data_IF_103391477291
#
_entry.id   IF_103391477291
#
_cell.length_a   1.000
_cell.length_b   1.000
_cell.length_c   1.000
_cell.angle_alpha   90.00
_cell.angle_beta   90.00
_cell.angle_gamma   90.00
#
_symmetry.space_group_name_H-M   'P 1'
#
loop_
_entity.id
_entity.type
_entity.pdbx_description
1 polymer ?
#
# COMPACT_ATOMS: atom_id res chain seq x y z
N UNK A 1 -48.20 22.35 25.69
CA UNK A 1 -47.29 22.18 27.15
C UNK A 1 -47.34 20.44 27.68
N UNK A 2 -46.07 19.44 27.13
CA UNK A 2 -44.68 19.90 27.52
C UNK A 2 -44.44 18.59 26.72
N UNK A 3 -43.73 18.94 25.64
CA UNK A 3 -42.22 17.60 25.51
C UNK A 3 -41.37 17.37 26.91
N UNK A 4 -40.60 16.27 26.66
CA UNK A 4 -39.43 16.05 27.29
C UNK A 4 -39.06 14.11 27.57
N UNK A 5 -38.27 14.27 26.21
CA UNK A 5 -37.23 13.02 26.00
C UNK A 5 -37.54 11.54 26.99
N UNK A 6 -37.23 10.76 26.50
CA UNK A 6 -36.67 9.33 26.77
C UNK A 6 -35.37 9.46 25.72
N UNK A 7 -34.39 9.65 26.59
CA UNK A 7 -32.78 8.95 25.74
C UNK A 7 -32.60 8.19 24.71
N UNK A 8 -31.85 8.90 24.06
CA UNK A 8 -31.10 8.24 23.03
C UNK A 8 -29.92 7.86 23.24
N UNK A 9 -29.26 6.82 23.63
CA UNK A 9 -28.53 6.24 24.97
C UNK A 9 -27.07 6.63 23.27
N UNK A 10 -26.20 7.95 23.99
CA UNK A 10 -24.70 7.53 23.59
C UNK A 10 -24.28 6.74 23.47
N UNK A 11 -24.58 5.86 22.12
CA UNK A 11 -23.55 4.62 21.62
C UNK A 11 -22.09 5.65 20.87
N UNK A 12 -21.52 6.17 22.15
CA UNK A 12 -20.02 6.54 21.39
C UNK A 12 -18.37 5.52 22.03
N UNK A 13 -18.33 4.29 21.27
CA UNK A 13 -17.23 3.68 21.70
C UNK A 13 -17.01 3.01 19.99
N UNK A 14 -15.93 3.74 19.50
CA UNK A 14 -15.25 2.96 18.09
C UNK A 14 -14.23 3.57 18.15
N UNK A 15 -13.26 4.30 18.99
CA UNK A 15 -11.89 4.43 18.58
C UNK A 15 -10.50 3.78 19.32
N UNK A 16 -11.39 2.75 20.29
CA UNK A 16 -9.87 1.77 20.35
C UNK A 16 -9.85 0.66 20.05
N UNK A 17 -10.92 -0.02 19.37
CA UNK A 17 -10.81 -0.91 18.59
C UNK A 17 -10.15 -1.07 17.11
N UNK A 18 -10.66 0.29 16.35
CA UNK A 18 -9.76 -0.09 15.34
C UNK A 18 -8.35 0.43 15.38
N UNK A 19 -7.86 0.71 16.21
CA UNK A 19 -6.58 1.50 17.00
C UNK A 19 -5.88 0.18 16.81
N UNK A 20 -6.81 -1.01 17.59
CA UNK A 20 -5.95 -2.07 17.86
C UNK A 20 -5.99 -3.77 16.87
N UNK A 21 -6.75 -2.97 16.07
CA UNK A 21 -6.90 -3.86 15.01
C UNK A 21 -6.13 -3.59 14.03
N UNK A 22 -6.28 -2.19 13.46
CA UNK A 22 -4.49 -1.88 12.46
C UNK A 22 -3.46 -2.47 13.17
N UNK A 23 -3.01 -2.28 14.10
CA UNK A 23 -1.55 -3.28 15.00
C UNK A 23 -1.49 -4.66 15.09
N UNK A 24 -2.44 -5.12 15.19
CA UNK A 24 -2.56 -6.58 14.47
C UNK A 24 -2.44 -7.15 13.47
N UNK A 25 -2.88 -5.88 12.14
CA UNK A 25 -2.87 -6.09 11.01
C UNK A 25 -1.36 -5.78 10.38
N UNK A 26 -1.18 -4.73 11.12
CA UNK A 26 0.64 -4.61 10.33
C UNK A 26 1.28 -5.11 11.42
N UNK A 27 1.13 -6.18 12.33
CA UNK A 27 1.99 -7.24 13.03
C UNK A 27 2.03 -8.64 11.96
N UNK A 28 1.14 -8.96 11.92
CA UNK A 28 1.07 -9.50 10.54
C UNK A 28 1.45 -10.13 9.51
N UNK A 29 1.29 -8.56 8.35
CA UNK A 29 2.43 -7.63 7.91
C UNK A 29 3.90 -8.37 7.83
N UNK A 30 4.44 -7.47 9.00
CA UNK A 30 5.72 -7.66 9.40
C UNK A 30 6.08 -8.95 9.38
N UNK A 31 5.38 -10.03 10.46
CA UNK A 31 5.75 -11.25 10.48
C UNK A 31 5.70 -12.12 9.23
N UNK A 32 4.63 -12.05 8.54
CA UNK A 32 4.98 -12.46 6.55
C UNK A 32 6.08 -11.97 5.73
N UNK A 33 6.41 -10.69 5.77
CA UNK A 33 7.44 -10.26 4.85
C UNK A 33 9.16 -10.69 6.11
N UNK A 34 8.85 -10.99 7.12
CA UNK A 34 10.42 -11.39 7.95
C UNK A 34 10.55 -12.90 7.15
N UNK A 35 9.02 -13.62 7.33
CA UNK A 35 9.87 -14.97 6.69
C UNK A 35 10.07 -14.92 4.78
N UNK A 36 9.06 -14.04 4.63
CA UNK A 36 9.30 -14.30 3.33
C UNK A 36 11.06 -14.05 2.64
N UNK A 37 11.45 -12.92 3.41
CA UNK A 37 12.48 -12.17 2.65
C UNK A 37 13.95 -12.98 3.53
N UNK A 38 13.66 -13.87 4.39
CA UNK A 38 15.03 -14.62 5.20
C UNK A 38 14.58 -16.06 4.88
N UNK A 39 16.41 -17.03 4.92
CA UNK A 39 15.79 -18.39 5.00
C UNK A 39 15.54 -18.94 6.40
N UNK A 40 14.37 -19.20 6.63
CA UNK A 40 13.99 -19.59 8.10
C UNK A 40 14.55 -20.79 8.15
N UNK A 41 15.60 -21.40 7.70
CA UNK A 41 15.81 -22.61 7.84
C UNK A 41 17.30 -22.82 8.48
N UNK A 42 18.10 -21.85 8.12
CA UNK A 42 19.19 -21.43 8.74
C UNK A 42 19.56 -21.34 10.73
N UNK A 43 20.27 -22.20 10.91
CA UNK A 43 20.38 -21.85 12.67
C UNK A 43 20.85 -20.83 13.08
N UNK A 44 21.02 -19.88 11.97
CA UNK A 44 21.82 -18.34 12.28
C UNK A 44 20.05 -17.38 12.32
N UNK A 45 18.78 -18.16 12.31
CA UNK A 45 17.81 -17.24 12.16
C UNK A 45 17.59 -16.71 13.47
N UNK A 46 17.11 -15.36 13.04
CA UNK A 46 16.63 -14.71 14.63
C UNK A 46 14.95 -13.91 14.01
N UNK A 47 13.65 -14.26 14.57
CA UNK A 47 12.85 -14.23 14.01
C UNK A 47 12.66 -12.84 14.83
N UNK A 48 12.87 -12.05 15.41
CA UNK A 48 12.97 -10.93 16.51
C UNK A 48 13.71 -9.99 15.20
N UNK A 49 14.69 -10.51 14.71
CA UNK A 49 15.71 -9.77 14.19
C UNK A 49 15.17 -9.44 13.35
N UNK A 50 14.51 -10.22 12.61
CA UNK A 50 13.98 -10.04 10.88
C UNK A 50 13.19 -9.28 10.44
N UNK A 51 11.97 -9.66 11.63
CA UNK A 51 10.55 -8.87 12.09
C UNK A 51 11.10 -6.96 12.12
N UNK A 52 12.21 -6.87 12.84
CA UNK A 52 12.81 -5.46 12.90
C UNK A 52 12.97 -4.75 11.81
N UNK A 53 14.09 -5.79 11.38
CA UNK A 53 14.52 -5.13 10.08
C UNK A 53 13.06 -4.91 9.04
N UNK A 54 12.08 -5.99 9.20
CA UNK A 54 10.74 -5.53 8.14
C UNK A 54 10.44 -4.41 8.66
N UNK A 55 10.00 -4.38 10.07
CA UNK A 55 9.80 -2.71 10.26
C UNK A 55 10.29 -1.61 9.81
N UNK A 56 11.59 -1.90 9.66
CA UNK A 56 12.40 -0.55 9.18
C UNK A 56 12.85 -0.44 8.08
N UNK A 57 12.45 -1.28 7.24
CA UNK A 57 12.60 -1.27 5.70
C UNK A 57 11.29 -0.66 5.42
N UNK A 58 9.91 -1.23 5.82
CA UNK A 58 9.01 -0.57 5.57
C UNK A 58 8.35 1.28 5.90
N UNK A 59 9.32 1.31 7.44
CA UNK A 59 9.40 2.71 7.60
C UNK A 59 10.04 3.31 6.63
N UNK A 60 10.99 2.96 6.59
CA UNK A 60 12.08 3.63 5.30
C UNK A 60 11.67 3.68 3.85
N UNK A 61 10.98 3.54 3.61
CA UNK A 61 9.71 3.22 2.16
C UNK A 61 8.94 4.24 2.63
N UNK A 62 8.27 4.64 4.06
CA UNK A 62 6.87 5.63 4.20
C UNK A 62 5.90 4.86 4.25
N UNK A 63 5.80 3.76 4.39
CA UNK A 63 4.56 3.40 4.69
C UNK A 63 3.80 3.64 5.82
N UNK A 64 2.25 4.05 5.42
CA UNK A 64 1.17 4.76 6.04
C UNK A 64 0.17 4.28 5.65
N UNK A 65 -0.50 3.49 6.93
CA UNK A 65 -1.85 2.30 6.74
C UNK A 65 -1.53 1.13 6.04
N UNK A 66 -2.41 0.40 6.64
CA UNK A 66 -2.53 -0.85 6.32
C UNK A 66 -2.22 -1.33 4.73
N UNK A 67 -2.65 -0.52 3.47
CA UNK A 67 -2.34 -0.57 2.32
C UNK A 67 -1.09 -0.20 2.00
N UNK A 68 -0.50 0.71 2.06
CA UNK A 68 0.73 0.84 2.06
C UNK A 68 1.74 -0.07 2.65
N UNK A 69 1.30 -0.60 4.16
CA UNK A 69 2.19 -1.45 4.75
C UNK A 69 2.45 -3.13 3.97
N UNK A 70 1.15 -3.21 3.36
CA UNK A 70 1.32 -4.56 2.44
C UNK A 70 1.88 -4.47 1.14
N UNK A 71 1.60 -3.29 0.66
CA UNK A 71 2.47 -3.29 -1.14
C UNK A 71 4.07 -2.82 -0.67
N UNK A 72 4.20 -1.89 0.80
CA UNK A 72 5.50 -2.31 1.00
C UNK A 72 6.44 -3.32 0.96
N UNK A 73 5.88 -4.30 2.19
CA UNK A 73 5.90 -5.92 2.51
C UNK A 73 6.08 -6.46 1.40
N UNK A 74 5.17 -6.15 -0.15
CA UNK A 74 5.49 -7.28 -1.14
C UNK A 74 6.15 -6.91 -1.81
N UNK A 75 6.97 -5.35 -2.25
CA UNK A 75 8.08 -4.75 -2.43
C UNK A 75 9.47 -5.49 -1.86
N UNK A 76 9.41 -5.29 -1.10
CA UNK A 76 11.06 -6.03 -0.13
C UNK A 76 10.80 -7.58 -0.40
N UNK A 77 9.64 -8.20 0.04
CA UNK A 77 10.16 -9.64 -0.88
C UNK A 77 10.01 -10.18 -2.01
N UNK A 78 9.46 -9.18 -3.26
CA UNK A 78 10.17 -9.24 -4.42
C UNK A 78 11.54 -8.44 -4.61
N UNK A 79 12.08 -7.74 -3.88
CA UNK A 79 13.27 -7.24 -4.29
C UNK A 79 14.47 -7.97 -3.52
N UNK A 80 14.29 -8.83 -2.76
CA UNK A 80 15.19 -9.82 -2.13
C UNK A 80 14.97 -11.12 -2.95
N UNK A 81 13.79 -11.88 -3.48
CA UNK A 81 13.68 -12.39 -4.32
C UNK A 81 14.52 -12.29 -5.54
N UNK A 82 14.81 -11.25 -6.08
CA UNK A 82 15.52 -10.93 -7.53
C UNK A 82 16.80 -10.46 -7.24
N UNK A 83 17.51 -9.91 -6.02
CA UNK A 83 18.52 -10.01 -5.40
C UNK A 83 18.87 -11.69 -5.77
N UNK A 84 18.77 -12.14 -4.92
CA UNK A 84 18.65 -13.82 -5.13
C UNK A 84 19.03 -14.09 -6.35
N UNK A 85 18.28 -13.98 -7.21
CA UNK A 85 17.88 -15.08 -8.25
C UNK A 85 18.63 -13.88 -9.22
N UNK A 86 19.57 -12.86 -8.85
CA UNK A 86 20.93 -12.07 -9.71
C UNK A 86 21.80 -12.97 -8.78
N UNK A 87 22.18 -13.11 -7.64
CA UNK A 87 23.17 -13.95 -7.33
C UNK A 87 23.01 -15.43 -7.91
N UNK A 88 22.18 -15.81 -8.08
CA UNK A 88 22.06 -17.50 -8.60
C UNK A 88 22.84 -17.46 -10.52
N UNK A 89 21.83 -16.10 -11.20
CA UNK A 89 22.56 -16.01 -12.79
C UNK A 89 24.39 -15.85 -12.78
N UNK A 90 24.35 -15.15 -11.95
CA UNK A 90 25.94 -14.93 -11.92
C UNK A 90 26.99 -15.97 -11.03
N UNK A 91 26.92 -17.06 -10.57
CA UNK A 91 26.95 -18.16 -10.14
C UNK A 91 26.76 -19.23 -10.77
N UNK A 92 26.54 -19.21 -12.27
CA UNK A 92 26.21 -20.23 -12.59
C UNK A 92 26.58 -20.35 -13.80
N UNK A 93 27.10 -21.54 -14.21
CA UNK A 93 28.03 -21.56 -15.77
C UNK A 93 27.33 -22.03 -17.27
N UNK A 94 25.95 -22.92 -16.60
CA UNK A 94 25.28 -23.62 -17.26
C UNK A 94 24.36 -22.18 -18.42
N UNK A 95 24.23 -22.55 -19.43
CA UNK A 95 23.99 -21.49 -20.18
C UNK A 95 22.61 -21.00 -20.27
N UNK A 96 21.41 -22.66 -20.08
CA UNK A 96 20.29 -22.49 -19.73
C UNK A 96 19.39 -22.02 -18.24
N UNK A 97 20.46 -22.17 -17.45
CA UNK A 97 20.10 -21.59 -15.70
C UNK A 97 20.14 -20.03 -15.93
N UNK A 98 21.68 -20.06 -16.53
CA UNK A 98 22.06 -18.36 -16.30
C UNK A 98 20.34 -17.47 -16.87
N UNK A 99 20.31 -18.20 -18.25
CA UNK A 99 19.01 -17.50 -19.17
C UNK A 99 18.04 -17.19 -18.44
N UNK A 100 17.72 -19.01 -17.83
CA UNK A 100 16.12 -18.64 -16.54
C UNK A 100 16.62 -17.74 -15.85
N UNK A 101 17.51 -17.23 -14.61
CA UNK A 101 17.51 -16.76 -13.75
C UNK A 101 17.80 -15.37 -14.18
N UNK A 102 18.27 -15.21 -14.98
CA UNK A 102 18.49 -13.76 -16.01
C UNK A 102 16.81 -12.93 -15.82
N UNK A 103 16.10 -14.08 -16.82
CA UNK A 103 14.75 -13.64 -17.08
C UNK A 103 13.76 -13.53 -16.13
N UNK A 104 13.72 -14.20 -14.85
CA UNK A 104 13.13 -14.27 -14.00
C UNK A 104 13.56 -13.13 -12.46
N UNK A 105 14.84 -12.43 -12.89
CA UNK A 105 15.10 -11.22 -12.46
C UNK A 105 14.47 -10.13 -13.37
N UNK A 106 14.46 -9.98 -14.23
CA UNK A 106 13.62 -9.05 -15.45
C UNK A 106 12.55 -9.03 -14.78
N UNK A 107 11.78 -9.70 -15.12
CA UNK A 107 10.00 -10.37 -14.72
C UNK A 107 10.16 -9.64 -12.91
N UNK A 108 11.01 -9.62 -11.85
CA UNK A 108 10.81 -9.36 -10.76
C UNK A 108 10.86 -7.77 -10.56
N UNK A 109 12.08 -7.33 -11.72
CA UNK A 109 12.54 -6.02 -11.84
C UNK A 109 10.89 -5.34 -12.33
N UNK A 110 10.33 -5.70 -13.23
CA UNK A 110 9.37 -5.47 -13.58
C UNK A 110 8.16 -4.85 -13.06
N UNK A 111 8.00 -5.91 -12.48
CA UNK A 111 6.51 -5.82 -10.87
C UNK A 111 7.12 -5.55 -9.68
N UNK A 112 8.55 -4.36 -9.68
CA UNK A 112 8.68 -4.05 -8.41
C UNK A 112 8.63 -2.46 -9.09
N UNK A 113 9.45 -2.12 -10.48
CA UNK A 113 8.67 -1.12 -10.88
C UNK A 113 7.28 -0.76 -10.75
N UNK A 114 6.06 -1.69 -11.12
CA UNK A 114 4.84 -1.13 -11.22
C UNK A 114 4.49 -1.21 -9.96
N UNK A 115 4.99 -1.59 -9.18
CA UNK A 115 4.39 -1.58 -7.62
C UNK A 115 5.62 0.01 -6.97
N UNK A 116 6.23 0.28 -7.27
CA UNK A 116 6.91 1.34 -6.82
C UNK A 116 5.94 2.61 -7.67
N UNK A 117 5.77 2.36 -8.82
CA UNK A 117 4.49 3.82 -9.58
C UNK A 117 3.33 3.53 -8.61
N UNK A 118 2.51 2.42 -8.13
CA UNK A 118 1.25 2.31 -7.36
C UNK A 118 1.76 3.07 -5.81
N UNK A 119 3.26 2.74 -5.49
CA UNK A 119 3.40 3.16 -4.01
C UNK A 119 3.53 4.77 -3.83
N UNK A 120 4.29 5.43 -5.26
CA UNK A 120 4.27 6.80 -5.81
C UNK A 120 2.81 7.74 -5.65
N UNK A 121 1.66 6.80 -6.27
CA UNK A 121 -0.25 7.38 -6.19
C UNK A 121 -0.31 7.04 -4.60
N UNK A 122 -0.01 6.23 -3.79
CA UNK A 122 -0.60 6.04 -2.89
C UNK A 122 0.05 7.34 -2.17
N UNK A 123 1.19 7.48 -2.33
CA UNK A 123 2.13 8.74 -1.09
C UNK A 123 1.81 9.80 -1.86
N UNK A 124 0.68 10.78 -2.82
CA UNK A 124 0.63 11.19 -3.58
C UNK A 124 1.32 12.09 -4.22
N UNK A 125 2.54 11.35 -4.87
CA UNK A 125 3.92 11.68 -5.84
C UNK A 125 3.04 11.47 -7.24
N UNK A 126 3.12 12.31 -7.83
CA UNK A 126 2.64 12.51 -9.06
C UNK A 126 1.13 13.02 -9.87
N UNK A 127 0.65 13.48 -8.05
CA UNK A 127 -0.46 14.22 -8.95
C UNK A 127 -0.09 15.73 -9.79
N UNK A 128 -0.84 15.70 -10.70
CA UNK A 128 -1.00 17.09 -11.40
C UNK A 128 -1.37 17.86 -10.69
N UNK A 129 -0.66 18.91 -10.11
CA UNK A 129 -1.37 20.16 -9.27
C UNK A 129 -1.94 21.18 -10.47
N UNK A 130 -3.04 21.37 -11.11
CA UNK A 130 -3.93 22.60 -11.66
C UNK A 130 -4.11 23.87 -10.76
N UNK A 131 -3.74 25.10 -10.71
CA UNK A 131 -3.67 25.70 -10.55
C UNK A 131 -4.41 26.59 -11.39
N UNK A 132 -5.65 27.67 -11.04
CA UNK A 132 -7.32 27.86 -11.46
C UNK A 132 -6.91 29.40 -11.88
N UNK A 133 -5.97 30.05 -12.51
CA UNK A 133 -5.86 31.44 -11.97
C UNK A 133 -6.68 32.66 -12.75
N UNK A 134 -7.94 32.48 -13.23
CA UNK A 134 -8.90 33.21 -13.93
C UNK A 134 -9.89 31.86 -14.37
N UNK A 135 -11.48 32.52 -13.96
CA UNK A 135 -12.36 31.59 -14.30
C UNK A 135 -13.39 32.28 -14.98
N UNK A 136 -13.79 32.37 -16.38
CA UNK A 136 -14.73 33.26 -16.79
C UNK A 136 -16.16 32.38 -16.82
N UNK A 137 -16.59 32.73 -16.29
CA UNK A 137 -18.71 31.88 -16.68
C UNK A 137 -19.56 32.42 -16.63
N UNK A 138 -20.34 32.40 -17.85
CA UNK A 138 -21.35 33.11 -18.76
C UNK A 138 -22.95 32.75 -18.01
N UNK A 139 -23.52 33.65 -18.41
CA UNK A 139 -25.07 33.31 -18.07
C UNK A 139 -25.13 31.51 -18.06
N UNK A 140 -25.67 31.21 -16.78
CA UNK A 140 -26.46 29.74 -17.16
C UNK A 140 -25.66 28.68 -16.80
N UNK A 141 -24.25 28.99 -17.04
CA UNK A 141 -23.00 28.28 -16.76
C UNK A 141 -22.53 27.97 -14.97
N UNK A 142 -21.60 26.80 -14.61
CA UNK A 142 -21.27 26.53 -12.65
C UNK A 142 -20.16 26.06 -13.54
N UNK A 143 -19.11 26.75 -13.09
CA UNK A 143 -17.96 25.88 -12.56
C UNK A 143 -17.49 25.35 -11.45
N UNK A 144 -17.21 23.77 -11.03
CA UNK A 144 -17.00 23.04 -10.42
C UNK A 144 -14.98 22.80 -10.10
N UNK A 145 -14.63 23.26 -9.12
CA UNK A 145 -13.18 22.53 -8.79
C UNK A 145 -13.27 21.46 -7.49
N UNK A 146 -13.46 20.28 -7.61
CA UNK A 146 -13.25 18.76 -6.96
C UNK A 146 -13.82 18.01 -7.06
N UNK A 147 -13.88 16.84 -6.26
CA UNK A 147 -14.80 15.66 -6.91
C UNK A 147 -15.95 15.82 -6.32
N UNK A 148 -16.69 15.17 -7.99
CA UNK A 148 -17.83 15.17 -8.01
C UNK A 148 -18.62 13.85 -7.41
N UNK A 149 -18.97 13.87 -6.29
CA UNK A 149 -20.40 12.83 -6.38
C UNK A 149 -21.41 12.51 -6.88
N UNK A 150 -21.59 12.41 -8.50
CA UNK A 150 -23.18 12.26 -8.52
C UNK A 150 -24.32 11.76 -8.34
N UNK A 151 -25.09 11.82 -7.74
CA UNK A 151 -26.16 11.63 -7.39
C UNK A 151 -26.94 11.19 -8.46
N UNK A 152 -27.18 10.09 -8.35
CA UNK A 152 -27.92 9.31 -10.17
C UNK A 152 -29.27 9.43 -9.50
N UNK A 153 -30.37 10.59 -10.64
CA UNK A 153 -31.30 11.33 -10.05
C UNK A 153 -32.34 10.48 -10.02
N UNK A 154 -32.84 10.46 -8.96
CA UNK A 154 -34.39 9.71 -8.82
C UNK A 154 -35.46 10.22 -9.77
N UNK A 155 -35.57 9.74 -10.85
CA UNK A 155 -36.84 10.17 -11.75
C UNK A 155 -38.25 9.72 -11.64
N UNK A 156 -38.52 9.66 -10.35
CA UNK A 156 -40.35 9.09 -10.30
C UNK A 156 -41.10 9.37 -11.67
N UNK A 157 -41.23 8.79 -12.47
CA UNK A 157 -42.35 8.87 -13.06
C UNK A 157 -43.88 8.83 -12.84
N UNK A 158 -43.96 10.00 -12.39
CA UNK A 158 -45.88 10.18 -12.19
C UNK A 158 -46.46 10.22 -13.85
#
# INVERSE_FOLDING_TARGET
MKNVTSSKADLQVPSNTNHVANEKFNQHIIHGNAIATNDIRKDTFDMNKAKEKSKDAMAALGAVGGLQSMLTAQMLSIHELQQRTMSYANGVDHLELKKYYTNAAVKLSNCFVQQANVLAKLQGVGGQKIIVERVDVHQGGQAIVGNIQGGMGNKEKT
#
